data_IF_477139511140
#
_entry.id   IF_477139511140
#
_cell.length_a   1.000
_cell.length_b   1.000
_cell.length_c   1.000
_cell.angle_alpha   90.00
_cell.angle_beta   90.00
_cell.angle_gamma   90.00
#
_symmetry.space_group_name_H-M   'P 1'
#
loop_
_entity.id
_entity.type
_entity.pdbx_description
1 polymer ?
#
# COMPACT_ATOMS: atom_id res chain seq x y z
N UNK A 1 10.08 -0.38 15.06
CA UNK A 1 10.32 -1.76 13.76
C UNK A 1 11.62 -2.55 14.14
N UNK A 2 11.28 -4.00 14.62
CA UNK A 2 12.24 -4.25 15.29
C UNK A 2 13.18 -5.21 14.17
N UNK A 3 14.59 -4.44 13.84
CA UNK A 3 15.51 -5.11 13.30
C UNK A 3 15.83 -6.52 13.15
N UNK A 4 15.58 -7.23 14.03
CA UNK A 4 15.96 -8.58 13.82
C UNK A 4 14.82 -8.81 13.21
N UNK A 5 14.08 -8.87 13.25
CA UNK A 5 12.93 -9.56 12.18
C UNK A 5 12.90 -9.84 10.96
N UNK A 6 13.33 -11.38 10.35
CA UNK A 6 13.86 -11.85 9.33
C UNK A 6 12.80 -11.50 8.19
N UNK A 7 11.28 -11.15 8.19
CA UNK A 7 10.74 -10.72 7.06
C UNK A 7 11.01 -8.88 6.42
N UNK A 8 11.20 -8.39 8.06
CA UNK A 8 11.09 -7.26 7.72
C UNK A 8 12.52 -6.57 7.20
N UNK A 9 13.67 -7.70 7.03
CA UNK A 9 15.12 -7.92 6.31
C UNK A 9 14.40 -8.22 4.70
N UNK A 10 13.70 -8.78 4.76
CA UNK A 10 13.90 -9.19 3.11
C UNK A 10 12.30 -7.57 2.79
N UNK A 11 12.10 -7.50 3.22
CA UNK A 11 11.17 -6.40 2.80
C UNK A 11 12.37 -5.29 2.72
N UNK A 12 13.32 -4.91 3.34
CA UNK A 12 14.51 -3.95 3.34
C UNK A 12 15.11 -4.06 2.38
N UNK A 13 15.83 -5.34 1.91
CA UNK A 13 16.25 -6.03 0.95
C UNK A 13 15.58 -5.71 -0.39
N UNK A 14 14.68 -5.78 -0.28
CA UNK A 14 13.60 -6.01 -1.52
C UNK A 14 13.45 -4.38 -1.83
N UNK A 15 13.04 -3.42 -0.79
CA UNK A 15 13.12 -1.98 -1.25
C UNK A 15 14.47 -1.49 -1.78
N UNK A 16 15.55 -2.15 -1.13
CA UNK A 16 16.99 -1.70 -1.73
C UNK A 16 17.23 -2.07 -3.35
N UNK A 17 16.55 -3.22 -3.55
CA UNK A 17 17.15 -3.67 -4.77
C UNK A 17 15.79 -2.88 -6.07
N UNK A 18 15.13 -2.77 -5.60
CA UNK A 18 13.49 -1.74 -6.12
C UNK A 18 14.65 -0.81 -6.67
N UNK A 19 14.85 0.08 -5.64
CA UNK A 19 15.91 1.39 -5.61
C UNK A 19 17.23 0.95 -6.59
N UNK A 20 17.55 0.38 -7.22
CA UNK A 20 18.65 -0.19 -7.81
C UNK A 20 17.89 -0.63 -9.11
N UNK A 21 16.69 -0.68 -9.67
CA UNK A 21 15.99 -0.98 -10.87
C UNK A 21 16.07 -2.71 -10.90
N UNK A 22 16.44 -3.35 -10.17
CA UNK A 22 16.39 -4.50 -10.16
C UNK A 22 14.84 -5.41 -9.95
N UNK A 23 14.05 -4.95 -10.50
CA UNK A 23 12.72 -5.13 -10.34
C UNK A 23 12.06 -6.65 -10.20
N UNK A 24 12.89 -7.29 -10.74
CA UNK A 24 12.26 -9.29 -10.30
C UNK A 24 13.08 -9.72 -9.03
N UNK A 25 14.01 -9.06 -8.45
CA UNK A 25 14.83 -9.52 -7.61
C UNK A 25 13.99 -9.14 -6.28
N UNK A 26 13.02 -7.54 -6.29
CA UNK A 26 13.03 -7.08 -5.61
C UNK A 26 11.45 -7.69 -5.25
N UNK A 27 10.55 -7.88 -6.37
CA UNK A 27 9.50 -8.95 -6.65
C UNK A 27 9.55 -10.40 -5.96
N UNK A 28 10.91 -11.42 -5.80
CA UNK A 28 10.80 -12.49 -5.66
C UNK A 28 11.14 -12.19 -3.57
N UNK A 29 12.26 -11.47 -3.59
CA UNK A 29 12.01 -10.75 -1.81
C UNK A 29 11.32 -10.37 -1.12
N UNK A 30 10.01 -9.92 -2.23
CA UNK A 30 8.91 -9.66 -1.16
C UNK A 30 7.73 -11.30 -1.31
N UNK A 31 7.99 -12.11 -2.68
CA UNK A 31 7.25 -12.80 -2.28
C UNK A 31 7.76 -13.88 -1.07
N UNK A 32 9.00 -13.95 -1.09
CA UNK A 32 9.64 -14.77 0.09
C UNK A 32 9.60 -14.78 1.58
N UNK A 33 9.52 -12.94 1.46
CA UNK A 33 8.65 -12.13 2.76
C UNK A 33 7.56 -12.59 3.26
N UNK A 34 6.68 -12.85 2.35
CA UNK A 34 4.94 -13.02 2.12
C UNK A 34 5.05 -14.75 2.38
N UNK A 35 5.87 -15.44 1.88
CA UNK A 35 5.67 -17.15 2.06
C UNK A 35 6.32 -17.48 3.71
N UNK A 36 7.03 -16.67 3.92
CA UNK A 36 7.75 -16.45 5.57
C UNK A 36 7.30 -16.17 6.98
N UNK A 37 5.72 -15.36 6.47
CA UNK A 37 5.15 -14.58 7.43
C UNK A 37 4.50 -15.40 7.85
N UNK A 38 4.87 -14.97 9.36
CA UNK A 38 3.73 -15.66 10.41
C UNK A 38 2.82 -15.19 11.81
N UNK A 39 3.01 -13.55 11.44
CA UNK A 39 2.15 -12.53 12.51
C UNK A 39 1.75 -11.69 11.61
N UNK A 40 0.36 -11.27 11.82
CA UNK A 40 -0.38 -10.19 11.18
C UNK A 40 0.19 -9.35 10.51
N UNK A 41 1.07 -8.67 11.15
CA UNK A 41 2.04 -7.37 11.14
C UNK A 41 3.29 -7.69 9.87
N UNK A 42 3.69 -9.13 9.90
CA UNK A 42 4.35 -9.68 8.65
C UNK A 42 3.52 -9.90 7.55
N UNK A 43 2.35 -10.68 7.62
CA UNK A 43 1.96 -10.33 6.35
C UNK A 43 1.15 -9.11 6.08
N UNK A 44 0.76 -8.30 6.68
CA UNK A 44 0.44 -6.72 6.59
C UNK A 44 1.46 -5.97 5.72
N UNK A 45 3.23 -6.15 6.23
CA UNK A 45 3.85 -5.40 5.20
C UNK A 45 4.54 -6.29 3.93
N UNK A 46 4.49 -7.65 4.32
CA UNK A 46 5.04 -8.53 2.96
C UNK A 46 3.59 -8.10 2.29
N UNK A 47 2.57 -7.99 2.21
CA UNK A 47 1.87 -8.21 1.19
C UNK A 47 1.87 -6.65 0.47
N UNK A 48 2.00 -5.58 1.00
CA UNK A 48 1.70 -4.01 0.97
C UNK A 48 3.00 -4.13 -0.21
N UNK A 49 4.32 -4.66 -0.33
CA UNK A 49 5.37 -4.93 -0.67
C UNK A 49 5.05 -5.70 -1.91
N UNK A 50 4.15 -7.12 -1.75
CA UNK A 50 4.36 -7.78 -3.16
C UNK A 50 3.31 -6.75 -4.46
N UNK A 51 2.28 -6.06 -3.77
CA UNK A 51 0.88 -5.57 -4.33
C UNK A 51 2.48 -4.73 -5.36
N UNK A 52 3.40 -4.10 -5.32
CA UNK A 52 3.98 -2.71 -6.14
C UNK A 52 4.29 -3.63 -7.14
N UNK A 53 4.32 -4.62 -7.35
CA UNK A 53 5.17 -5.64 -8.49
C UNK A 53 4.25 -6.59 -9.30
N UNK A 54 3.10 -6.11 -9.02
CA UNK A 54 1.91 -6.97 -10.00
C UNK A 54 1.60 -6.44 -11.28
N UNK A 55 1.72 -7.41 -12.04
CA UNK A 55 1.72 -7.10 -13.87
C UNK A 55 0.27 -6.24 -14.18
N UNK A 56 -0.86 -6.61 -13.22
CA UNK A 56 -2.50 -6.09 -13.36
C UNK A 56 -2.69 -5.52 -12.42
N UNK A 57 -3.80 -4.31 -12.42
CA UNK A 57 -4.23 -3.92 -11.43
C UNK A 57 -5.75 -4.61 -11.00
N UNK A 58 -5.70 -5.90 -10.89
CA UNK A 58 -5.96 -6.83 -10.26
C UNK A 58 -5.78 -7.19 -9.13
N UNK A 59 -4.34 -7.91 -9.88
CA UNK A 59 -3.67 -8.40 -8.75
C UNK A 59 -2.55 -7.55 -7.65
N UNK A 60 -2.84 -6.32 -8.02
CA UNK A 60 -2.35 -5.14 -7.20
C UNK A 60 -3.21 -4.86 -6.24
N UNK A 61 -4.52 -4.89 -6.67
CA UNK A 61 -5.81 -4.29 -5.60
C UNK A 61 -5.91 -5.81 -4.95
N UNK A 62 -5.78 -7.00 -5.14
CA UNK A 62 -5.86 -8.11 -4.61
C UNK A 62 -5.10 -8.05 -3.31
N UNK A 63 -3.51 -7.98 -3.44
CA UNK A 63 -2.47 -7.69 -2.48
C UNK A 63 -2.52 -6.50 -1.57
N UNK A 64 -3.09 -5.37 -2.27
CA UNK A 64 -3.44 -4.45 -1.13
C UNK A 64 -4.25 -4.64 -0.10
N UNK A 65 -5.87 -5.37 -0.54
CA UNK A 65 -6.74 -5.88 0.09
C UNK A 65 -6.28 -7.04 0.82
N UNK A 66 -5.32 -7.75 1.17
CA UNK A 66 -4.96 -8.64 1.53
C UNK A 66 -3.86 -8.07 3.03
N UNK A 67 -3.27 -6.88 2.06
CA UNK A 67 -2.18 -6.02 3.34
C UNK A 67 -3.33 -5.37 4.27
N UNK A 68 -4.49 -4.94 3.73
CA UNK A 68 -5.57 -4.28 4.36
C UNK A 68 -6.45 -5.27 5.52
N UNK A 69 -6.53 -6.24 5.23
CA UNK A 69 -7.05 -7.32 6.16
C UNK A 69 -6.32 -7.59 7.24
N UNK A 70 -4.98 -7.59 7.15
CA UNK A 70 -3.90 -8.14 8.61
C UNK A 70 -3.58 -6.81 9.07
N UNK A 71 -3.87 -5.63 8.66
CA UNK A 71 -3.68 -4.52 8.67
C UNK A 71 -4.96 -4.31 9.94
N UNK A 72 -5.76 -4.19 9.80
CA UNK A 72 -7.08 -4.52 10.35
C UNK A 72 -7.15 -5.52 11.74
N UNK A 73 -6.93 -6.35 11.50
CA UNK A 73 -5.80 -7.42 12.44
C UNK A 73 -5.22 -7.01 13.61
N UNK A 74 -4.19 -6.30 13.29
CA UNK A 74 -3.60 -5.82 13.85
C UNK A 74 -4.03 -4.94 15.02
N UNK A 75 -4.27 -3.75 14.31
CA UNK A 75 -5.87 -2.73 14.84
C UNK A 75 -4.62 -1.88 15.86
N UNK A 76 -3.57 -2.25 15.96
CA UNK A 76 -2.95 -0.88 16.87
C UNK A 76 -1.89 0.03 16.03
N UNK A 77 -1.01 0.57 16.81
CA UNK A 77 -0.38 1.72 16.57
C UNK A 77 0.61 1.43 15.46
N UNK A 78 1.28 0.15 15.28
CA UNK A 78 2.06 -0.38 14.85
C UNK A 78 2.18 -0.28 13.56
N UNK A 79 0.39 -0.79 12.66
CA UNK A 79 0.35 -0.36 11.57
C UNK A 79 -0.58 0.75 11.14
N UNK A 80 -1.03 1.84 12.19
CA UNK A 80 -1.51 3.12 11.49
C UNK A 80 -1.08 4.11 10.73
N UNK A 81 0.32 3.78 10.47
CA UNK A 81 1.08 4.42 9.15
C UNK A 81 0.87 4.45 8.26
N UNK A 82 0.76 3.07 8.30
CA UNK A 82 0.39 2.43 6.66
C UNK A 82 -1.16 2.65 5.93
N UNK A 83 -2.46 2.83 6.76
CA UNK A 83 -3.37 3.35 6.30
C UNK A 83 -3.53 4.16 5.26
N UNK A 84 -3.30 5.34 5.26
CA UNK A 84 -3.04 6.32 4.30
C UNK A 84 -2.59 5.86 3.30
N UNK A 85 -1.35 5.63 3.02
CA UNK A 85 -0.60 4.49 1.86
C UNK A 85 -1.64 3.27 1.14
N UNK A 86 -1.88 2.63 2.36
CA UNK A 86 -2.43 1.23 1.95
C UNK A 86 -4.03 1.99 1.29
N UNK A 87 -4.66 2.48 1.58
CA UNK A 87 -5.68 3.22 0.97
C UNK A 87 -5.78 4.36 -0.48
N UNK A 88 -4.68 4.81 -0.71
CA UNK A 88 -4.64 5.35 -1.59
C UNK A 88 -4.01 4.50 -2.62
N UNK A 89 -3.42 3.21 -2.67
CA UNK A 89 -2.94 2.53 -3.48
C UNK A 89 -3.92 1.66 -3.83
N UNK A 90 -5.29 0.95 -2.55
CA UNK A 90 -6.44 0.82 -3.12
C UNK A 90 -7.51 1.05 -4.01
N UNK A 91 -7.47 2.71 -3.63
CA UNK A 91 -8.19 3.72 -4.30
C UNK A 91 -7.83 4.17 -5.90
N UNK A 92 -6.54 3.95 -5.51
CA UNK A 92 -5.75 3.71 -7.27
C UNK A 92 -5.99 2.86 -8.13
N UNK A 93 -6.00 0.95 -7.78
CA UNK A 93 -6.09 0.27 -8.43
C UNK A 93 -7.60 -0.21 -8.85
N UNK A 94 -8.69 0.01 -7.62
CA UNK A 94 -9.92 0.33 -8.20
C UNK A 94 -10.30 1.57 -9.83
N UNK A 95 -9.75 2.64 -9.65
CA UNK A 95 -9.61 3.39 -10.23
C UNK A 95 -8.95 2.75 -12.18
N UNK A 96 -8.05 2.74 -11.67
CA UNK A 96 -7.28 1.55 -13.02
C UNK A 96 -7.83 0.61 -13.85
N UNK A 97 -9.22 0.12 -12.64
CA UNK A 97 -10.03 -0.63 -13.03
C UNK A 97 -11.57 -0.21 -13.28
N UNK A 98 -11.85 1.05 -13.37
CA UNK A 98 -12.96 1.60 -13.94
C UNK A 98 -14.05 1.79 -12.86
N UNK A 99 -13.51 1.20 -11.59
CA UNK A 99 -14.80 1.07 -10.26
C UNK A 99 -14.69 2.39 -9.61
N UNK A 100 -15.25 3.40 -10.23
CA UNK A 100 -15.16 5.30 -9.94
C UNK A 100 -15.71 5.08 -8.46
N UNK A 101 -16.89 3.65 -7.97
CA UNK A 101 -17.56 4.52 -6.45
C UNK A 101 -16.37 3.76 -5.39
N UNK A 102 -15.94 2.79 -5.97
CA UNK A 102 -15.07 2.24 -5.05
C UNK A 102 -13.85 3.28 -4.76
N UNK A 103 -13.18 3.38 -5.46
CA UNK A 103 -12.05 3.95 -5.58
C UNK A 103 -12.68 5.51 -4.59
N UNK A 104 -13.54 6.72 -5.28
CA UNK A 104 -13.46 7.47 -4.34
C UNK A 104 -13.74 6.97 -2.96
N UNK A 105 -14.33 6.51 -2.48
CA UNK A 105 -14.76 6.07 -0.97
C UNK A 105 -13.28 5.57 -0.12
N UNK A 106 -12.29 4.86 -1.11
CA UNK A 106 -10.53 5.01 -0.80
C UNK A 106 -9.94 5.94 -0.27
N UNK A 107 -10.30 7.01 -1.54
CA UNK A 107 -9.27 7.93 -1.52
C UNK A 107 -9.94 9.07 -0.31
N UNK A 108 -11.35 8.99 -0.08
CA UNK A 108 -12.04 9.42 1.01
C UNK A 108 -11.28 9.42 2.53
N UNK A 109 -11.41 7.62 2.80
CA UNK A 109 -10.55 7.26 3.77
C UNK A 109 -8.76 7.79 3.64
N UNK A 110 -8.10 7.52 3.06
CA UNK A 110 -6.87 7.98 2.58
C UNK A 110 -6.70 9.52 3.21
N UNK A 111 -7.94 10.39 3.00
CA UNK A 111 -7.97 11.96 2.93
C UNK A 111 -7.89 11.95 4.44
N UNK A 112 -8.90 11.34 5.19
CA UNK A 112 -9.21 11.25 6.63
C UNK A 112 -7.70 10.78 7.35
N UNK A 113 -7.07 9.90 6.88
CA UNK A 113 -6.21 9.18 7.52
C UNK A 113 -5.07 10.23 6.82
N UNK A 114 -4.77 11.12 5.83
CA UNK A 114 -3.57 11.95 5.83
C UNK A 114 -4.08 12.95 7.04
N UNK A 115 -4.50 13.48 8.03
CA UNK A 115 -4.52 14.31 8.93
C UNK A 115 -3.52 13.93 10.18
N UNK A 116 -3.56 13.04 10.28
CA UNK A 116 -2.24 12.46 11.17
C UNK A 116 -1.17 12.06 11.11
N UNK A 117 -0.92 12.50 9.47
CA UNK A 117 0.39 12.28 9.24
C UNK A 117 1.51 13.59 9.13
N UNK A 118 2.98 13.46 9.27
CA UNK A 118 3.35 14.50 9.67
C UNK A 118 4.05 15.30 8.52
N UNK A 119 4.99 16.26 8.33
CA UNK A 119 5.04 17.01 7.15
C UNK A 119 6.18 16.52 6.59
N UNK A 120 6.52 15.08 6.52
CA UNK A 120 7.90 14.57 5.63
C UNK A 120 7.51 14.60 3.95
N UNK A 121 9.01 14.38 3.79
CA UNK A 121 8.72 13.87 2.03
C UNK A 121 7.60 12.88 1.52
N UNK A 122 7.93 12.01 2.86
CA UNK A 122 7.14 10.87 2.69
C UNK A 122 4.97 11.21 2.27
N UNK A 123 4.95 11.65 3.67
CA UNK A 123 3.82 12.02 4.00
C UNK A 123 3.34 12.97 2.92
N UNK A 124 4.07 14.18 2.63
CA UNK A 124 3.78 15.06 1.56
C UNK A 124 3.15 14.34 0.10
N UNK A 125 4.16 13.33 -0.60
CA UNK A 125 3.36 12.57 -1.43
C UNK A 125 2.86 11.70 -1.43
N UNK A 126 2.07 11.01 -0.52
CA UNK A 126 0.61 10.40 0.24
C UNK A 126 -0.30 11.71 -0.47
N UNK A 127 0.14 12.66 0.36
CA UNK A 127 -1.41 13.58 0.22
C UNK A 127 -1.83 14.18 -1.06
N UNK A 128 -0.90 14.26 -1.99
CA UNK A 128 -0.50 14.98 -2.90
C UNK A 128 -1.24 13.81 -3.95
N UNK A 129 -0.45 12.45 -3.78
CA UNK A 129 -1.58 11.35 -4.59
C UNK A 129 -3.28 11.29 -4.10
N UNK A 130 -3.37 11.43 -3.14
CA UNK A 130 -4.57 11.23 -2.31
C UNK A 130 -5.74 12.48 -3.14
N UNK A 131 -5.38 13.71 -3.02
CA UNK A 131 -5.52 15.19 -3.84
C UNK A 131 -5.84 14.63 -5.04
N UNK A 132 -4.85 14.03 -5.89
CA UNK A 132 -4.70 14.25 -7.80
C UNK A 132 -5.64 13.07 -8.14
N UNK A 133 -6.68 11.95 -7.30
CA UNK A 133 -6.84 11.02 -7.10
C UNK A 133 -8.65 11.38 -7.32
N UNK A 134 -9.19 11.95 -5.68
CA UNK A 134 -10.40 12.94 -5.32
C UNK A 134 -10.47 13.66 -6.86
N UNK A 135 -9.84 14.09 -7.43
CA UNK A 135 -9.63 15.21 -8.27
C UNK A 135 -10.05 14.57 -9.86
N UNK A 136 -9.91 13.46 -9.88
CA UNK A 136 -9.85 12.04 -11.25
C UNK A 136 -11.24 11.79 -10.71
N UNK A 137 -11.60 11.25 -9.88
CA UNK A 137 -12.79 10.37 -10.00
C UNK A 137 -14.24 11.61 -9.42
N UNK A 138 -14.03 12.31 -9.41
CA UNK A 138 -15.19 13.87 -8.99
C UNK A 138 -15.11 13.99 -10.67
N UNK A 139 -14.67 14.05 -11.40
CA UNK A 139 -14.49 14.39 -12.57
C UNK A 139 -14.88 13.60 -13.38
N UNK A 140 -15.15 12.36 -13.11
CA UNK A 140 -15.88 11.09 -13.78
C UNK A 140 -17.01 11.05 -13.51
N UNK A 141 -18.00 11.25 -12.88
CA UNK A 141 -19.24 11.54 -11.97
C UNK A 141 -19.91 13.03 -12.68
N UNK A 142 -18.93 13.68 -13.35
CA UNK A 142 -19.62 14.94 -13.87
C UNK A 142 -19.87 15.04 -15.63
N UNK A 143 -19.67 13.70 -16.12
CA UNK A 143 -20.19 13.46 -17.45
C UNK A 143 -21.28 12.34 -17.57
#
# INVERSE_FOLDING_TARGET
MDQHNPIIKLCVAGMTAEGDGQHERARMLFLQAWENSTTDFERCTSAHYVARHQTTPEDTLHWNLESLLYANAVGDASVSAFYPSLYLNIAHSYEQLGNHVEAKLYYELAAEMCDVLGDDPYSMKIRAGVEAGMERVNNVDSK
#
